data_IF_118936345221
#
_entry.id   IF_118936345221
#
_cell.length_a   1.000
_cell.length_b   1.000
_cell.length_c   1.000
_cell.angle_alpha   90.00
_cell.angle_beta   90.00
_cell.angle_gamma   90.00
#
_symmetry.space_group_name_H-M   'P 1'
#
loop_
_entity.id
_entity.type
_entity.pdbx_description
1 polymer ?
#
# COMPACT_ATOMS: atom_id res chain seq x y z
N UNK A 1 11.76 -18.23 -7.59
CA UNK A 1 10.78 -18.14 -7.29
C UNK A 1 10.12 -19.44 -6.25
N UNK A 2 9.70 -18.21 -5.38
CA UNK A 2 8.72 -18.90 -4.12
C UNK A 2 7.66 -17.56 -4.24
N UNK A 3 6.59 -17.55 -4.90
CA UNK A 3 5.79 -16.49 -3.88
C UNK A 3 4.79 -17.65 -3.87
N UNK A 4 4.34 -17.09 -2.64
CA UNK A 4 2.85 -17.66 -1.71
C UNK A 4 2.75 -17.27 -0.52
N UNK A 5 1.59 -16.02 -1.30
CA UNK A 5 0.80 -15.58 -1.64
C UNK A 5 0.07 -15.58 -2.87
N UNK A 6 -1.51 -15.56 -3.05
CA UNK A 6 -1.87 -15.59 -4.54
C UNK A 6 -2.02 -14.04 -4.87
N UNK A 7 -1.08 -13.51 -4.19
CA UNK A 7 -1.48 -11.81 -4.26
C UNK A 7 -0.34 -11.42 -5.44
N UNK A 8 -0.29 -11.03 -6.91
CA UNK A 8 0.64 -10.30 -7.70
C UNK A 8 0.75 -8.71 -6.95
N UNK A 9 2.21 -9.05 -7.64
CA UNK A 9 2.95 -7.49 -7.03
C UNK A 9 2.49 -6.19 -8.03
N UNK A 10 1.30 -6.54 -8.97
CA UNK A 10 0.65 -5.47 -9.56
C UNK A 10 -0.40 -5.73 -9.10
N UNK A 11 -0.48 -5.06 -7.70
CA UNK A 11 -1.76 -4.40 -7.06
C UNK A 11 -2.45 -2.66 -7.57
N UNK A 12 -3.02 -3.24 -8.92
CA UNK A 12 -3.65 -1.80 -9.39
C UNK A 12 -5.17 -1.23 -8.66
N UNK A 13 -6.09 -2.81 -7.97
CA UNK A 13 -6.88 -2.04 -7.31
C UNK A 13 -6.15 -1.05 -6.18
N UNK A 14 -4.88 -1.23 -5.40
CA UNK A 14 -4.51 -0.30 -4.38
C UNK A 14 -4.10 0.61 -4.90
N UNK A 15 -3.36 0.73 -6.23
CA UNK A 15 -3.30 2.52 -7.15
C UNK A 15 -4.40 3.44 -7.21
N UNK A 16 -5.58 2.40 -7.54
CA UNK A 16 -7.34 3.20 -7.52
C UNK A 16 -7.73 3.62 -6.44
N UNK A 17 -7.39 2.99 -5.38
CA UNK A 17 -7.80 3.56 -4.34
C UNK A 17 -7.27 4.24 -3.57
N UNK A 18 -6.23 4.39 -3.89
CA UNK A 18 -5.05 5.24 -3.24
C UNK A 18 -5.37 6.86 -3.80
N UNK A 19 -5.19 6.40 -5.37
CA UNK A 19 -5.78 7.96 -6.04
C UNK A 19 -7.06 8.09 -5.60
N UNK A 20 -8.17 7.47 -5.14
CA UNK A 20 -9.33 8.32 -5.01
C UNK A 20 -9.77 8.69 -3.63
N UNK A 21 -8.76 8.08 -2.94
CA UNK A 21 -8.65 8.64 -1.60
C UNK A 21 -8.00 9.70 -1.31
N UNK A 22 -7.02 10.03 -2.07
CA UNK A 22 -5.98 11.45 -2.16
C UNK A 22 -6.77 12.37 -2.75
N UNK A 23 -7.71 12.15 -3.63
CA UNK A 23 -8.55 13.07 -4.55
C UNK A 23 -9.51 13.33 -3.69
N UNK A 24 -9.84 13.00 -2.94
CA UNK A 24 -11.15 12.77 -1.80
C UNK A 24 -10.73 13.90 -0.55
N UNK A 25 -9.44 13.96 -0.34
CA UNK A 25 -8.11 14.45 0.57
C UNK A 25 -8.54 16.24 0.52
N UNK A 26 -7.80 15.92 -1.07
CA UNK A 26 -7.27 16.97 -1.80
C UNK A 26 -8.92 17.93 -1.74
N UNK A 27 -10.04 17.16 -1.98
CA UNK A 27 -11.35 18.05 -2.00
C UNK A 27 -11.82 18.57 -0.75
N UNK A 28 -11.57 17.47 0.60
CA UNK A 28 -11.62 18.16 1.86
C UNK A 28 -10.69 19.23 2.33
N UNK A 29 -9.66 19.06 1.97
CA UNK A 29 -8.39 20.53 2.11
C UNK A 29 -8.93 21.62 1.53
N UNK A 30 -9.46 21.46 -0.17
CA UNK A 30 -10.12 22.77 -0.56
C UNK A 30 -11.14 23.15 -0.18
N UNK A 31 -12.15 22.72 0.92
CA UNK A 31 -13.27 22.80 1.81
C UNK A 31 -12.92 23.43 3.23
N UNK A 32 -11.76 23.75 3.10
CA UNK A 32 -11.52 24.07 4.65
C UNK A 32 -10.96 23.50 5.55
N UNK A 33 -10.74 21.76 5.45
CA UNK A 33 -10.52 20.64 6.03
C UNK A 33 -8.94 21.26 6.77
N UNK A 34 -8.72 21.22 7.79
CA UNK A 34 -7.04 21.67 8.60
C UNK A 34 -6.44 20.18 8.23
N UNK A 35 -6.24 19.21 7.49
CA UNK A 35 -6.15 17.82 7.24
C UNK A 35 -4.55 18.29 7.00
N UNK A 36 -3.59 17.71 7.69
CA UNK A 36 -1.62 17.28 7.99
C UNK A 36 -1.43 16.94 7.33
N UNK A 37 -1.96 15.45 6.88
CA UNK A 37 -1.00 14.08 6.68
C UNK A 37 -1.92 13.31 6.14
N UNK A 38 -1.46 12.47 5.37
CA UNK A 38 -2.29 11.30 4.57
C UNK A 38 -0.99 10.04 5.11
N UNK A 39 -1.34 8.73 5.80
CA UNK A 39 -0.75 8.04 6.02
C UNK A 39 -1.49 6.60 5.58
N UNK A 40 -1.20 5.89 4.20
CA UNK A 40 -1.45 3.98 3.69
C UNK A 40 -0.97 3.52 4.77
N UNK A 41 -2.17 2.49 4.93
CA UNK A 41 -2.45 1.79 6.16
C UNK A 41 -1.23 0.46 4.91
N UNK A 42 -0.71 -0.23 4.87
CA UNK A 42 0.76 -0.08 5.55
C UNK A 42 1.80 0.07 4.60
N UNK A 43 3.21 0.03 5.25
CA UNK A 43 4.21 0.05 4.63
C UNK A 43 4.36 -1.07 3.92
N UNK A 44 4.32 -2.48 4.81
CA UNK A 44 4.44 -3.55 4.66
C UNK A 44 3.43 -5.02 4.97
N UNK A 45 3.70 -5.54 4.47
CA UNK A 45 2.85 -6.51 4.83
C UNK A 45 3.02 -7.33 6.72
N UNK A 46 1.62 -7.00 7.20
CA UNK A 46 1.89 -7.59 8.36
C UNK A 46 0.89 -8.40 8.89
N UNK A 47 0.83 -9.04 10.12
CA UNK A 47 -0.49 -9.86 10.55
C UNK A 47 -1.74 -8.80 10.81
N UNK A 48 -2.74 -9.01 9.97
CA UNK A 48 -4.06 -8.56 10.06
C UNK A 48 -5.32 -8.78 11.10
N UNK A 49 -4.47 -8.90 12.28
CA UNK A 49 -5.28 -9.38 13.43
C UNK A 49 -6.48 -10.73 13.08
N UNK A 50 -8.14 -10.56 12.25
CA UNK A 50 -8.38 -11.22 12.12
C UNK A 50 -8.54 -12.52 11.10
N UNK A 51 -7.68 -11.42 9.87
CA UNK A 51 -7.65 -11.34 8.37
C UNK A 51 -6.05 -12.55 8.50
N UNK A 52 -5.06 -12.78 9.76
CA UNK A 52 -4.17 -12.88 9.83
C UNK A 52 -2.65 -12.89 8.71
N UNK A 53 -2.00 -14.07 8.35
CA UNK A 53 -1.31 -13.64 7.87
C UNK A 53 -2.13 -13.88 6.18
N UNK A 54 -2.97 -13.63 5.98
CA UNK A 54 -4.12 -13.91 4.40
C UNK A 54 -4.44 -12.93 3.53
N UNK A 55 -4.55 -11.37 4.50
CA UNK A 55 -4.51 -10.02 4.11
C UNK A 55 -3.37 -9.14 3.81
N UNK A 56 -3.49 -9.19 2.53
CA UNK A 56 -2.11 -8.04 1.72
C UNK A 56 -2.41 -6.52 1.97
N UNK A 57 -1.79 -5.64 2.90
CA UNK A 57 -2.44 -4.02 2.76
C UNK A 57 -1.19 -3.56 2.22
N UNK A 58 0.03 -4.14 2.79
CA UNK A 58 1.05 -3.06 2.74
C UNK A 58 1.40 -2.79 1.00
N UNK A 59 2.06 -1.66 1.45
CA UNK A 59 3.02 -1.16 -0.65
C UNK A 59 4.02 -2.51 -0.74
N UNK A 60 4.97 -2.96 0.22
CA UNK A 60 5.66 -3.79 0.26
C UNK A 60 5.31 -5.60 0.61
N UNK A 61 5.20 -6.20 -0.37
CA UNK A 61 4.88 -7.81 0.07
C UNK A 61 6.02 -8.59 1.21
N UNK A 62 5.62 -8.96 1.77
CA UNK A 62 6.60 -9.80 3.17
C UNK A 62 6.66 -11.24 2.77
N UNK A 63 7.44 -11.97 1.84
CA UNK A 63 7.85 -13.20 1.95
C UNK A 63 8.47 -14.12 3.05
N UNK A 64 7.13 -14.60 3.66
CA UNK A 64 7.30 -15.35 4.78
C UNK A 64 7.39 -17.35 5.11
N UNK A 65 7.47 -17.75 3.62
CA UNK A 65 8.61 -18.63 3.62
C UNK A 65 9.90 -18.63 3.82
N UNK A 66 10.44 -16.86 2.96
CA UNK A 66 11.80 -16.49 3.31
C UNK A 66 12.58 -16.43 4.70
N UNK A 67 13.52 -17.18 5.36
CA UNK A 67 14.18 -16.83 6.40
C UNK A 67 14.27 -15.53 7.05
N UNK A 68 15.01 -14.54 5.99
CA UNK A 68 15.45 -13.33 5.96
C UNK A 68 14.03 -12.14 5.89
N UNK A 69 12.89 -12.87 5.78
CA UNK A 69 11.62 -12.20 5.96
C UNK A 69 11.60 -11.24 4.42
N UNK A 70 12.38 -11.42 3.43
CA UNK A 70 12.54 -10.58 2.43
C UNK A 70 11.40 -9.48 1.69
N UNK A 71 11.55 -8.53 1.42
CA UNK A 71 10.59 -7.11 1.15
C UNK A 71 10.30 -6.99 -0.32
N UNK A 72 9.63 -7.24 -1.14
CA UNK A 72 9.54 -6.78 -2.63
C UNK A 72 8.47 -5.87 -2.46
N UNK A 73 8.64 -5.00 -3.52
CA UNK A 73 7.48 -3.54 -3.67
C UNK A 73 6.60 -4.18 -4.51
N UNK A 74 5.13 -3.62 -4.58
CA UNK A 74 4.26 -3.58 -5.15
C UNK A 74 3.97 -2.35 -6.04
N UNK A 75 3.61 -2.51 -6.81
CA UNK A 75 3.20 -1.35 -7.99
C UNK A 75 2.96 -0.06 -7.24
N UNK A 76 2.15 -0.54 -6.23
CA UNK A 76 1.84 0.54 -5.41
C UNK A 76 2.44 1.27 -4.50
N UNK A 77 3.79 0.36 -4.27
CA UNK A 77 4.48 1.61 -3.52
C UNK A 77 5.34 2.53 -4.75
N UNK A 78 5.32 1.42 -5.73
CA UNK A 78 6.39 2.34 -7.09
C UNK A 78 5.31 3.75 -7.37
N UNK A 79 4.21 3.58 -7.81
CA UNK A 79 3.28 4.65 -7.74
C UNK A 79 3.31 5.76 -6.38
N UNK A 80 3.42 5.19 -5.20
CA UNK A 80 3.19 6.00 -3.86
C UNK A 80 4.28 6.79 -4.36
N UNK A 81 5.29 6.63 -4.19
CA UNK A 81 6.91 7.05 -4.33
C UNK A 81 7.07 8.14 -5.49
N UNK A 82 6.52 7.82 -6.29
CA UNK A 82 6.40 8.74 -7.92
C UNK A 82 5.67 9.82 -7.44
N UNK A 83 4.73 9.79 -7.04
CA UNK A 83 3.42 10.52 -6.47
C UNK A 83 3.88 11.50 -5.80
N UNK A 84 4.77 11.39 -4.33
CA UNK A 84 5.59 11.92 -3.30
C UNK A 84 6.36 12.56 -3.73
N UNK A 85 7.00 12.30 -5.10
CA UNK A 85 7.79 12.86 -5.77
C UNK A 85 7.37 14.25 -6.98
N UNK A 86 6.12 14.44 -6.92
CA UNK A 86 5.65 15.39 -7.87
C UNK A 86 5.15 14.77 -9.35
N UNK A 87 4.95 13.61 -9.49
CA UNK A 87 5.02 12.66 -10.59
C UNK A 87 6.04 13.21 -11.68
#
# INVERSE_FOLDING_TARGET
QHMRRNETLEDWPRVKSMQEYIGGLLESVRNGSNTRGFFTWSLMDVYELMGGYNSSFGLYYVDLDDPELKRYPKLSAHWYSHFLKGG
#
